data_IF_446097348549
#
_entry.id   IF_446097348549
#
_cell.length_a   1.000
_cell.length_b   1.000
_cell.length_c   1.000
_cell.angle_alpha   90.00
_cell.angle_beta   90.00
_cell.angle_gamma   90.00
#
_symmetry.space_group_name_H-M   'P 1'
#
loop_
_entity.id
_entity.type
_entity.pdbx_description
1 polymer ?
#
# COMPACT_ATOMS: atom_id res chain seq x y z
N UNK A 1 -15.78 -19.83 15.20
CA UNK A 1 -15.22 -18.60 14.15
C UNK A 1 -15.88 -17.43 14.21
N UNK A 2 -14.83 -16.26 14.79
CA UNK A 2 -15.48 -14.85 14.99
C UNK A 2 -15.98 -14.25 13.63
N UNK A 3 -17.00 -13.69 13.56
CA UNK A 3 -18.09 -12.94 12.79
C UNK A 3 -16.90 -11.57 12.37
N UNK A 4 -15.89 -11.56 11.34
CA UNK A 4 -15.42 -10.52 11.02
C UNK A 4 -16.72 -9.29 10.60
N UNK A 5 -16.54 -8.06 11.44
CA UNK A 5 -17.44 -7.20 11.62
C UNK A 5 -17.13 -6.51 10.15
N UNK A 6 -18.05 -6.61 9.31
CA UNK A 6 -17.87 -6.05 8.35
C UNK A 6 -17.83 -4.45 8.42
N UNK A 7 -16.95 -3.62 8.19
CA UNK A 7 -17.08 -2.06 8.17
C UNK A 7 -18.35 -1.93 7.09
N UNK A 8 -19.25 -0.39 8.06
CA UNK A 8 -20.35 -0.39 7.27
C UNK A 8 -19.81 0.11 5.70
N UNK A 9 -20.57 -0.39 4.82
CA UNK A 9 -20.62 0.00 3.15
C UNK A 9 -21.01 1.66 3.32
N UNK A 10 -19.63 2.90 3.56
CA UNK A 10 -20.05 3.83 3.24
C UNK A 10 -20.07 3.80 1.30
N UNK A 11 -20.48 5.07 0.85
CA UNK A 11 -20.54 5.21 -0.50
C UNK A 11 -19.16 4.95 -1.17
N UNK A 12 -18.37 4.82 -1.47
CA UNK A 12 -17.20 4.52 -2.12
C UNK A 12 -16.98 6.37 -2.62
N UNK A 13 -16.21 7.22 -2.20
CA UNK A 13 -15.48 7.97 -2.67
C UNK A 13 -14.63 8.06 -4.02
N UNK A 14 -13.59 7.04 -3.93
CA UNK A 14 -12.83 6.79 -5.15
C UNK A 14 -13.23 5.28 -5.52
N UNK A 15 -12.48 5.17 -7.16
CA UNK A 15 -13.24 3.88 -7.26
C UNK A 15 -11.79 3.54 -7.98
N UNK A 16 -11.15 2.22 -8.00
CA UNK A 16 -9.43 2.03 -8.43
C UNK A 16 -10.08 0.55 -8.70
N UNK A 17 -9.04 -0.20 -9.20
CA UNK A 17 -8.94 -1.73 -9.66
C UNK A 17 -7.15 -1.56 -9.66
N UNK A 18 -7.01 -3.41 -8.97
CA UNK A 18 -5.15 -3.02 -8.90
C UNK A 18 -5.27 -4.33 -9.21
N UNK A 19 -4.17 -4.37 -10.16
CA UNK A 19 -4.09 -5.78 -11.03
C UNK A 19 -2.10 -6.01 -11.19
N UNK A 20 -1.56 -7.46 -11.30
CA UNK A 20 -0.95 -7.76 -10.94
C UNK A 20 -0.01 -7.68 -9.82
N UNK A 21 -0.40 -7.96 -8.69
CA UNK A 21 -0.21 -7.80 -7.26
C UNK A 21 0.89 -8.88 -7.17
N UNK A 22 1.96 -8.65 -6.97
CA UNK A 22 3.13 -9.65 -6.31
C UNK A 22 3.03 -9.29 -4.87
N UNK A 23 3.35 -10.55 -4.07
CA UNK A 23 3.28 -10.12 -2.46
C UNK A 23 4.76 -11.16 -1.97
N UNK A 24 5.44 -10.32 -1.51
CA UNK A 24 6.65 -10.85 -1.09
C UNK A 24 7.12 -10.30 0.34
N UNK A 25 7.31 -11.14 1.27
CA UNK A 25 7.73 -10.84 2.49
C UNK A 25 8.61 -11.49 3.37
N UNK A 26 9.23 -10.62 4.26
CA UNK A 26 10.68 -11.17 4.73
C UNK A 26 10.61 -11.21 6.16
N UNK A 27 10.90 -11.92 6.63
CA UNK A 27 11.19 -11.83 8.28
C UNK A 27 12.33 -10.76 8.61
N UNK A 28 12.07 -9.71 9.81
CA UNK A 28 12.41 -8.39 10.56
C UNK A 28 12.36 -8.75 11.56
N UNK A 29 13.74 -8.11 12.06
CA UNK A 29 14.03 -8.25 13.53
C UNK A 29 12.98 -6.99 13.84
N UNK A 30 11.93 -7.54 15.46
CA UNK A 30 10.95 -6.59 15.55
C UNK A 30 11.52 -5.34 16.12
N UNK A 31 12.60 -5.40 16.94
CA UNK A 31 13.06 -4.39 17.39
C UNK A 31 13.95 -3.21 16.35
N UNK A 32 14.18 -3.39 15.39
CA UNK A 32 14.16 -2.40 14.12
C UNK A 32 13.28 -1.79 13.81
N UNK A 33 11.89 -3.29 13.07
CA UNK A 33 10.86 -2.52 12.79
C UNK A 33 9.71 -1.79 13.87
N UNK A 34 9.64 -2.13 14.58
CA UNK A 34 9.43 -1.17 15.89
C UNK A 34 9.55 0.26 16.13
N UNK A 35 11.06 0.54 15.74
CA UNK A 35 11.15 2.20 15.87
C UNK A 35 10.48 2.73 14.69
N UNK A 36 9.53 2.16 13.43
CA UNK A 36 8.90 2.70 12.23
C UNK A 36 7.37 2.98 13.22
N UNK A 37 6.96 2.17 14.47
CA UNK A 37 5.49 1.93 14.28
C UNK A 37 5.01 3.34 15.54
N UNK A 38 4.13 4.09 15.00
CA UNK A 38 3.57 4.88 16.41
C UNK A 38 3.64 3.93 17.78
N UNK A 39 4.09 4.68 19.11
CA UNK A 39 3.37 4.31 20.48
C UNK A 39 2.16 4.02 20.68
N UNK A 40 1.17 3.95 19.94
CA UNK A 40 -0.40 3.55 20.08
C UNK A 40 -0.37 2.28 19.46
N UNK A 41 0.61 1.74 18.62
CA UNK A 41 0.55 0.78 18.10
C UNK A 41 1.43 -0.12 18.67
N UNK A 42 1.17 -1.42 18.33
CA UNK A 42 2.04 -2.99 18.53
C UNK A 42 2.18 -3.61 17.39
N UNK A 43 3.30 -4.64 17.20
CA UNK A 43 3.56 -5.15 16.22
C UNK A 43 2.41 -6.35 16.16
N UNK A 44 1.96 -6.68 15.13
CA UNK A 44 1.40 -8.19 15.09
C UNK A 44 2.02 -9.67 14.42
N UNK A 45 2.44 -9.99 15.25
CA UNK A 45 3.78 -10.95 15.16
C UNK A 45 3.09 -12.03 14.71
N UNK A 46 3.66 -12.88 13.44
CA UNK A 46 3.22 -14.48 13.01
C UNK A 46 4.45 -15.78 13.82
N UNK A 47 3.87 -16.44 14.23
CA UNK A 47 4.92 -16.76 14.84
C UNK A 47 5.61 -16.42 15.71
N UNK A 48 5.23 -15.36 16.31
CA UNK A 48 6.46 -14.90 17.22
C UNK A 48 7.81 -13.94 16.54
N UNK A 49 7.40 -13.92 14.96
CA UNK A 49 8.27 -13.03 14.28
C UNK A 49 7.52 -11.65 13.41
N UNK A 50 8.55 -10.96 13.49
CA UNK A 50 7.93 -9.73 12.57
C UNK A 50 8.04 -10.30 10.98
N UNK A 51 6.59 -9.18 10.05
CA UNK A 51 7.60 -9.31 8.81
C UNK A 51 6.93 -8.09 7.91
N UNK A 52 8.16 -7.66 6.91
CA UNK A 52 7.55 -6.56 6.13
C UNK A 52 7.40 -7.10 4.81
N UNK A 53 6.34 -6.54 4.28
CA UNK A 53 5.55 -6.50 3.12
C UNK A 53 6.08 -5.88 2.01
N UNK A 54 6.61 -6.24 0.57
CA UNK A 54 6.89 -5.44 -0.34
C UNK A 54 5.77 -5.98 -1.57
N UNK A 55 4.73 -4.83 -1.83
CA UNK A 55 3.44 -5.36 -2.41
C UNK A 55 3.60 -4.01 -3.98
N UNK A 56 4.48 -4.97 -5.15
CA UNK A 56 4.23 -4.06 -6.13
C UNK A 56 3.01 -4.90 -6.84
N UNK A 57 2.06 -3.50 -7.68
CA UNK A 57 1.15 -3.77 -8.54
C UNK A 57 0.96 -2.35 -9.17
N UNK A 58 -0.41 -2.94 -10.32
CA UNK A 58 -0.43 -1.59 -11.10
C UNK A 58 -1.96 -1.04 -10.46
N UNK A 59 -1.79 0.09 -10.29
CA UNK A 59 -3.13 1.10 -10.10
C UNK A 59 -3.98 1.22 -11.35
N UNK A 60 -5.15 1.00 -11.35
CA UNK A 60 -6.19 0.95 -12.94
C UNK A 60 -7.13 1.79 -12.60
N UNK A 61 -7.62 2.92 -13.31
CA UNK A 61 -8.89 3.36 -13.21
C UNK A 61 -9.06 4.20 -12.20
N UNK A 62 -8.03 4.92 -11.19
CA UNK A 62 -8.48 5.39 -10.47
C UNK A 62 -9.18 6.87 -10.72
N UNK A 63 -10.20 7.22 -10.01
CA UNK A 63 -11.00 7.69 -10.09
C UNK A 63 -12.29 8.17 -9.23
N UNK A 64 -12.66 9.36 -9.24
CA UNK A 64 -13.38 10.03 -8.12
C UNK A 64 -15.08 8.56 -8.68
N UNK A 65 -15.97 8.84 -7.48
CA UNK A 65 -16.78 7.69 -7.57
C UNK A 65 -18.01 8.03 -9.14
N UNK A 66 -17.79 9.68 -9.27
CA UNK A 66 -18.88 10.39 -10.31
C UNK A 66 -18.18 10.94 -11.54
N UNK A 67 -16.84 10.82 -11.24
CA UNK A 67 -15.56 10.80 -12.62
C UNK A 67 -15.36 9.79 -13.36
N UNK A 68 -14.14 10.48 -14.85
CA UNK A 68 -14.33 9.57 -15.10
C UNK A 68 -12.25 9.25 -14.99
N UNK A 69 -12.25 8.31 -16.01
CA UNK A 69 -10.77 8.04 -14.97
C UNK A 69 -9.66 8.68 -16.85
N UNK A 70 -8.74 9.41 -16.31
CA UNK A 70 -7.90 10.54 -16.54
C UNK A 70 -6.57 8.88 -17.33
N UNK A 71 -6.23 8.70 -18.72
CA UNK A 71 -5.12 8.26 -19.54
C UNK A 71 -4.43 8.96 -18.51
N UNK A 72 -3.04 7.92 -18.45
CA UNK A 72 -1.09 7.92 -17.92
C UNK A 72 -1.70 9.15 -16.35
N UNK A 73 -2.73 9.43 -15.36
CA UNK A 73 -3.03 9.78 -14.31
C UNK A 73 -3.44 8.80 -13.81
N UNK A 74 -4.45 7.62 -14.31
CA UNK A 74 -5.31 6.74 -13.31
C UNK A 74 -4.67 5.47 -13.59
N UNK A 75 -3.68 5.36 -14.28
CA UNK A 75 -2.90 4.03 -14.54
C UNK A 75 -1.30 4.30 -14.22
N UNK A 76 -1.13 3.96 -13.26
CA UNK A 76 0.50 3.74 -12.69
C UNK A 76 1.11 2.86 -11.80
N UNK A 77 2.06 2.00 -11.64
CA UNK A 77 2.60 1.20 -11.13
C UNK A 77 2.88 1.99 -9.47
N UNK A 78 2.45 0.86 -8.14
CA UNK A 78 2.12 1.83 -7.07
C UNK A 78 3.05 0.53 -6.15
N UNK A 79 3.96 0.66 -4.89
CA UNK A 79 5.13 0.05 -4.52
C UNK A 79 4.81 0.07 -2.99
N UNK A 80 4.03 -0.95 -2.09
CA UNK A 80 3.36 -0.75 -0.79
C UNK A 80 4.85 -0.94 -0.08
N UNK A 81 5.47 -0.53 0.95
CA UNK A 81 6.19 -0.96 1.76
C UNK A 81 5.45 -0.97 3.14
N UNK A 82 5.20 -2.06 3.47
CA UNK A 82 4.27 -2.33 5.30
C UNK A 82 4.04 -4.10 5.78
N UNK A 83 3.97 -3.04 7.24
CA UNK A 83 4.59 -4.08 8.56
C UNK A 83 2.89 -4.23 8.88
N UNK A 84 2.45 -5.52 9.64
CA UNK A 84 1.71 -5.82 10.38
C UNK A 84 1.60 -5.18 11.86
N UNK A 85 -0.21 -4.79 12.33
CA UNK A 85 0.08 -4.17 13.49
C UNK A 85 -1.26 -4.14 13.99
N UNK A 86 -1.20 -3.95 15.27
CA UNK A 86 -2.45 -4.36 16.33
C UNK A 86 -2.69 -2.81 17.29
N UNK A 87 -3.98 -2.60 17.64
CA UNK A 87 -4.36 -1.94 18.59
C UNK A 87 -5.23 -2.63 19.26
N UNK A 88 -5.14 -3.27 20.42
CA UNK A 88 -5.45 -4.15 21.10
C UNK A 88 -5.88 -5.11 20.37
N UNK A 89 -7.38 -5.54 20.38
CA UNK A 89 -7.60 -6.68 19.86
C UNK A 89 -7.99 -6.39 18.17
N UNK A 90 -7.56 -5.17 17.16
CA UNK A 90 -7.71 -5.43 16.32
C UNK A 90 -6.63 -5.15 15.11
N UNK A 91 -6.93 -5.42 14.62
CA UNK A 91 -5.79 -6.16 13.55
C UNK A 91 -5.50 -4.99 12.11
N UNK A 92 -4.54 -4.62 11.80
CA UNK A 92 -4.60 -4.05 10.48
C UNK A 92 -2.56 -3.98 10.23
N UNK A 93 -2.75 -2.72 8.57
CA UNK A 93 -1.77 -2.57 8.48
C UNK A 93 -1.12 -1.34 8.30
N UNK A 94 0.08 -1.44 8.82
CA UNK A 94 0.97 0.09 8.77
C UNK A 94 1.99 -0.14 7.64
N UNK A 95 1.54 1.25 6.76
CA UNK A 95 2.54 1.18 5.54
C UNK A 95 3.70 2.33 5.83
N UNK A 96 4.85 1.94 5.89
CA UNK A 96 6.38 2.57 6.05
C UNK A 96 6.51 3.09 4.98
N UNK A 97 6.21 2.90 3.81
CA UNK A 97 6.29 4.13 2.27
C UNK A 97 5.37 3.66 1.52
N UNK A 98 4.96 4.22 0.73
CA UNK A 98 3.72 4.60 -0.44
C UNK A 98 4.82 4.78 -1.63
N UNK A 99 5.36 3.97 -2.71
CA UNK A 99 6.00 4.94 -4.08
C UNK A 99 4.99 4.65 -5.06
N UNK A 100 4.32 5.94 -5.91
CA UNK A 100 3.82 6.20 -6.89
C UNK A 100 4.36 7.17 -7.56
N UNK A 101 3.73 6.71 -8.91
CA UNK A 101 4.45 7.50 -10.18
C UNK A 101 2.95 8.33 -10.09
N UNK A 102 2.07 8.88 -9.71
CA UNK A 102 0.90 9.92 -9.60
C UNK A 102 1.44 11.17 -8.72
N UNK A 103 1.44 12.10 -9.02
CA UNK A 103 1.18 13.40 -8.43
C UNK A 103 -0.10 13.46 -7.73
N UNK A 104 -0.83 13.25 -8.31
CA UNK A 104 -2.42 13.58 -8.18
C UNK A 104 -2.68 12.64 -6.46
N UNK A 105 -2.37 11.29 -6.51
CA UNK A 105 -2.42 10.38 -5.53
C UNK A 105 -1.10 10.78 -4.94
N UNK A 106 -0.61 11.24 -4.84
CA UNK A 106 0.39 11.80 -3.66
C UNK A 106 -0.63 13.19 -3.14
N UNK A 107 -1.03 14.07 -3.64
CA UNK A 107 -1.35 14.97 -3.23
C UNK A 107 -3.06 14.81 -2.58
N UNK A 108 -3.88 14.06 -3.04
CA UNK A 108 -5.18 13.41 -2.65
C UNK A 108 -4.82 12.57 -1.12
N UNK A 109 -3.77 11.84 -1.40
CA UNK A 109 -4.04 10.88 -0.43
C UNK A 109 -3.10 11.27 0.85
N UNK A 110 -1.59 11.65 1.07
CA UNK A 110 -1.38 12.85 1.66
C UNK A 110 -2.24 13.33 2.34
N UNK A 111 -3.06 14.22 2.16
CA UNK A 111 -3.66 14.89 2.57
C UNK A 111 -5.01 14.96 2.87
N UNK A 112 -5.82 13.95 2.67
CA UNK A 112 -6.87 13.55 2.99
C UNK A 112 -6.95 11.91 4.08
N UNK A 113 -6.30 11.26 3.63
CA UNK A 113 -5.41 9.79 4.52
C UNK A 113 -4.10 9.63 5.11
N UNK A 114 -3.60 10.69 5.48
CA UNK A 114 -2.70 11.35 5.69
C UNK A 114 -1.56 9.58 5.71
N UNK A 115 -1.28 9.16 3.74
CA UNK A 115 -0.36 8.00 4.06
C UNK A 115 1.36 8.34 3.32
N UNK A 116 1.91 7.72 3.99
CA UNK A 116 3.22 8.13 3.62
C UNK A 116 3.84 8.22 2.08
N UNK A 117 3.16 8.94 1.38
CA UNK A 117 3.60 8.54 -0.16
C UNK A 117 4.76 9.49 -0.63
N UNK A 118 5.86 8.31 -1.84
CA UNK A 118 6.77 9.17 -2.01
C UNK A 118 6.47 8.96 -3.76
N UNK A 119 7.20 10.41 -4.17
CA UNK A 119 6.77 10.40 -5.86
C UNK A 119 7.70 9.06 -6.33
N UNK A 120 7.73 8.10 -7.65
CA UNK A 120 8.36 7.31 -8.05
C UNK A 120 8.18 7.28 -9.38
N UNK A 121 9.37 7.32 -10.52
CA UNK A 121 9.22 6.72 -11.44
C UNK A 121 9.22 5.04 -11.14
N UNK A 122 8.55 4.59 -11.78
CA UNK A 122 8.43 2.77 -11.74
C UNK A 122 7.53 2.24 -13.02
N UNK A 123 7.97 1.02 -13.36
CA UNK A 123 7.46 0.12 -14.29
C UNK A 123 7.19 -0.97 -14.56
N UNK A 124 6.82 -2.11 -14.94
CA UNK A 124 6.74 -3.49 -14.93
C UNK A 124 6.73 -3.99 -16.09
N UNK A 125 7.68 -4.77 -16.01
CA UNK A 125 7.71 -5.86 -17.56
C UNK A 125 7.17 -7.29 -17.03
N UNK A 126 6.41 -7.60 -18.16
CA UNK A 126 6.03 -9.11 -18.24
C UNK A 126 6.62 -9.98 -19.08
N UNK A 127 7.25 -10.81 -18.93
CA UNK A 127 7.81 -12.05 -19.06
C UNK A 127 7.72 -13.51 -19.27
N UNK A 128 7.29 -14.07 -20.25
CA UNK A 128 7.00 -15.70 -19.69
C UNK A 128 6.27 -15.66 -18.62
N UNK A 129 5.03 -14.99 -18.51
CA UNK A 129 4.53 -15.14 -17.13
C UNK A 129 5.40 -14.59 -15.59
N UNK A 130 6.57 -13.79 -15.54
CA UNK A 130 7.30 -13.58 -15.03
C UNK A 130 7.03 -11.67 -14.96
N UNK A 131 6.66 -11.51 -13.61
CA UNK A 131 6.90 -9.79 -13.60
C UNK A 131 8.32 -9.43 -12.72
N UNK A 132 8.69 -8.25 -13.38
CA UNK A 132 9.96 -7.60 -12.96
C UNK A 132 8.80 -6.19 -12.73
N UNK A 133 9.64 -5.78 -11.63
CA UNK A 133 9.49 -4.78 -11.12
C UNK A 133 10.27 -3.60 -11.12
N UNK A 134 10.15 -2.23 -11.05
CA UNK A 134 10.94 -1.69 -10.88
C UNK A 134 10.53 -0.17 -10.09
N UNK A 135 11.39 0.73 -9.10
CA UNK A 135 10.92 1.88 -8.70
C UNK A 135 11.51 2.59 -8.17
N UNK A 136 11.85 3.82 -8.71
CA UNK A 136 13.15 4.94 -8.49
C UNK A 136 12.65 6.06 -7.85
N UNK A 137 12.37 6.04 -6.54
CA UNK A 137 11.88 7.10 -5.92
C UNK A 137 12.65 8.44 -6.15
N UNK A 138 11.91 9.44 -6.86
CA UNK A 138 12.72 11.01 -7.50
C UNK A 138 12.92 11.73 -6.41
N UNK A 139 12.35 12.09 -5.00
CA UNK A 139 11.49 13.08 -4.20
C UNK A 139 11.37 12.78 -2.96
N UNK A 140 11.99 12.68 -1.69
CA UNK A 140 11.27 12.52 -0.24
C UNK A 140 10.31 13.39 0.27
#
# INVERSE_FOLDING_TARGET
MEKIKQAPRTNPILLQKWEKLSFMHWRVDKEIINKYIPKDLSLDLYDSVAYIGVIPFMMKNVRPRWGFSIPFISNFPEFNIRTYVKKGNVRGVFFITLDAQSIITRIYASNFFHLPYCYSRGYVVEKNGLFSWNSIRLYK
#
